data_IF_642612109832
#
_entry.id   IF_642612109832
#
_cell.length_a   1.000
_cell.length_b   1.000
_cell.length_c   1.000
_cell.angle_alpha   90.00
_cell.angle_beta   90.00
_cell.angle_gamma   90.00
#
_symmetry.space_group_name_H-M   'P 1'
#
loop_
_entity.id
_entity.type
_entity.pdbx_description
1 polymer ?
#
# COMPACT_ATOMS: atom_id res chain seq x y z
N UNK A 1 1.96 0.98 62.90
CA UNK A 1 1.81 -0.15 61.91
C UNK A 1 0.97 0.51 61.24
N UNK A 2 1.24 0.38 59.85
CA UNK A 2 0.64 1.17 58.76
C UNK A 2 -0.07 -0.54 58.19
N UNK A 3 -1.27 -0.49 58.26
CA UNK A 3 -1.74 -1.44 57.84
C UNK A 3 -1.51 -1.76 56.16
N UNK A 4 -0.63 -2.78 55.56
CA UNK A 4 -0.78 -2.93 54.20
C UNK A 4 -2.14 -3.63 53.77
N UNK A 5 -2.81 -2.75 52.65
CA UNK A 5 -4.45 -2.90 52.18
C UNK A 5 -3.42 -4.18 51.06
N UNK A 6 -4.15 -5.27 51.24
CA UNK A 6 -2.99 -5.96 49.92
C UNK A 6 -4.78 -6.00 48.77
N UNK A 7 -4.11 -6.30 47.39
CA UNK A 7 -5.06 -6.33 46.47
C UNK A 7 -6.75 -7.45 46.78
N UNK A 8 -7.64 -6.87 46.32
CA UNK A 8 -8.62 -8.24 46.59
C UNK A 8 -8.60 -9.02 45.41
N UNK A 9 -9.11 -10.70 45.96
CA UNK A 9 -9.30 -11.27 44.50
C UNK A 9 -10.19 -10.53 43.52
N UNK A 10 -11.49 -9.81 44.47
CA UNK A 10 -12.52 -9.34 43.33
C UNK A 10 -11.92 -7.97 42.54
N UNK A 11 -11.11 -7.52 43.29
CA UNK A 11 -10.48 -6.43 42.32
C UNK A 11 -9.62 -7.18 41.28
N UNK A 12 -8.85 -8.64 41.32
CA UNK A 12 -8.45 -9.20 39.83
C UNK A 12 -9.32 -9.11 39.25
N UNK A 13 -10.15 -9.82 39.57
CA UNK A 13 -11.17 -10.19 38.89
C UNK A 13 -11.97 -9.28 37.98
N UNK A 14 -12.48 -8.68 38.88
CA UNK A 14 -12.98 -7.12 37.65
C UNK A 14 -12.44 -6.76 36.81
N UNK A 15 -10.80 -6.33 36.78
CA UNK A 15 -10.32 -6.04 35.44
C UNK A 15 -9.98 -6.88 34.57
N UNK A 16 -9.94 -8.40 34.66
CA UNK A 16 -9.61 -8.99 33.38
C UNK A 16 -10.86 -9.51 33.32
N UNK A 17 -11.88 -9.16 34.25
CA UNK A 17 -13.63 -9.15 33.41
C UNK A 17 -13.71 -7.64 32.35
N UNK A 18 -13.42 -6.66 32.57
CA UNK A 18 -13.43 -5.32 32.18
C UNK A 18 -12.23 -5.19 30.89
N UNK A 19 -11.10 -5.76 30.96
CA UNK A 19 -10.46 -6.10 30.09
C UNK A 19 -10.85 -6.81 28.80
N UNK A 20 -11.75 -8.07 29.21
CA UNK A 20 -11.75 -9.03 28.58
C UNK A 20 -13.24 -8.03 27.64
N UNK A 21 -13.75 -7.65 28.27
CA UNK A 21 -14.87 -6.69 27.05
C UNK A 21 -14.44 -5.69 26.13
N UNK A 22 -13.51 -5.08 27.08
CA UNK A 22 -12.61 -3.27 25.97
C UNK A 22 -11.86 -4.52 24.88
N UNK A 23 -11.08 -5.54 25.09
CA UNK A 23 -10.53 -6.35 23.99
C UNK A 23 -11.44 -7.31 23.08
N UNK A 24 -12.76 -7.67 23.54
CA UNK A 24 -13.67 -8.28 22.62
C UNK A 24 -13.87 -6.93 21.74
N UNK A 25 -14.15 -6.25 21.86
CA UNK A 25 -14.75 -4.53 21.18
C UNK A 25 -13.96 -3.84 20.67
N UNK A 26 -12.31 -3.93 20.78
CA UNK A 26 -11.64 -3.26 19.82
C UNK A 26 -11.02 -3.87 18.98
N UNK A 27 -10.72 -5.37 19.18
CA UNK A 27 -10.16 -6.46 18.55
C UNK A 27 -10.75 -6.12 16.94
N UNK A 28 -12.49 -6.20 16.84
CA UNK A 28 -12.33 -6.02 14.97
C UNK A 28 -11.93 -4.14 14.69
N UNK A 29 -11.79 -3.99 15.45
CA UNK A 29 -12.02 -2.25 14.99
C UNK A 29 -10.28 -2.10 14.26
N UNK A 30 -9.35 -2.90 15.36
CA UNK A 30 -8.04 -2.48 14.85
C UNK A 30 -7.45 -3.33 13.95
N UNK A 31 -8.32 -4.68 13.52
CA UNK A 31 -8.23 -5.71 12.06
C UNK A 31 -8.51 -4.36 10.73
N UNK A 32 -9.81 -3.94 11.06
CA UNK A 32 -9.62 -2.94 10.03
C UNK A 32 -9.43 -1.78 9.51
N UNK A 33 -8.84 -1.29 10.47
CA UNK A 33 -7.73 -0.59 10.91
C UNK A 33 -6.61 -0.65 9.77
N UNK A 34 -6.54 -1.90 10.24
CA UNK A 34 -4.29 -2.44 9.63
C UNK A 34 -5.08 -2.18 7.81
N UNK A 35 -6.01 -3.05 7.18
CA UNK A 35 -6.43 -2.80 6.68
C UNK A 35 -6.57 -1.94 5.34
N UNK A 36 -7.54 -0.33 6.16
CA UNK A 36 -7.50 0.26 5.43
C UNK A 36 -6.50 1.28 5.21
N UNK A 37 -5.44 1.08 6.59
CA UNK A 37 -4.06 1.77 6.55
C UNK A 37 -2.97 0.93 5.16
N UNK A 38 -3.50 -0.20 5.21
CA UNK A 38 -2.40 -0.79 4.11
C UNK A 38 -3.33 -0.30 2.34
N UNK A 39 -4.31 0.08 2.28
CA UNK A 39 -4.76 -0.09 1.05
C UNK A 39 -4.60 1.80 0.98
N UNK A 40 -4.71 2.34 1.81
CA UNK A 40 -4.54 3.76 1.95
C UNK A 40 -2.62 4.15 1.29
N UNK A 41 -2.08 3.43 2.03
CA UNK A 41 -0.50 3.02 1.13
C UNK A 41 -0.35 2.25 0.09
N UNK A 42 -1.34 1.45 -0.39
CA UNK A 42 -1.33 1.28 -1.60
C UNK A 42 -1.42 2.01 -2.68
N UNK A 43 -2.64 2.78 -2.67
CA UNK A 43 -3.12 3.71 -3.26
C UNK A 43 -2.00 5.06 -3.48
N UNK A 44 -1.56 5.35 -2.42
CA UNK A 44 -0.49 5.93 -2.21
C UNK A 44 0.67 5.93 -3.36
N UNK A 45 1.07 4.38 -3.23
CA UNK A 45 2.47 4.17 -3.93
C UNK A 45 1.66 3.93 -5.74
N UNK A 46 0.83 3.44 -5.94
CA UNK A 46 -0.24 3.36 -7.31
C UNK A 46 -0.31 4.95 -7.96
N UNK A 47 -0.56 5.74 -7.25
CA UNK A 47 -0.77 7.14 -7.52
C UNK A 47 0.66 7.96 -7.87
N UNK A 48 1.48 7.63 -7.07
CA UNK A 48 3.07 7.63 -7.57
C UNK A 48 4.02 7.27 -8.57
N UNK A 49 3.18 6.23 -9.03
CA UNK A 49 3.39 5.20 -10.05
C UNK A 49 2.94 5.81 -11.41
N UNK A 50 1.93 5.94 -11.04
CA UNK A 50 0.84 6.92 -12.40
C UNK A 50 1.65 8.10 -12.29
N UNK A 51 1.63 8.83 -11.83
CA UNK A 51 2.76 10.43 -11.32
C UNK A 51 3.66 10.46 -12.60
N UNK A 52 4.82 9.12 -12.12
CA UNK A 52 6.14 9.25 -12.79
C UNK A 52 5.93 8.23 -14.52
N UNK A 53 4.88 7.55 -14.37
CA UNK A 53 4.66 7.67 -15.58
C UNK A 53 4.53 8.67 -16.59
N UNK A 54 3.72 9.61 -16.06
CA UNK A 54 3.37 11.25 -17.12
C UNK A 54 4.35 11.72 -17.17
N UNK A 55 5.16 11.59 -16.19
CA UNK A 55 6.69 12.77 -16.06
C UNK A 55 7.41 11.97 -17.17
N UNK A 56 7.41 10.66 -17.29
CA UNK A 56 8.12 9.91 -18.51
C UNK A 56 7.66 9.49 -19.35
N UNK A 57 6.67 9.66 -19.72
CA UNK A 57 5.85 9.91 -21.22
C UNK A 57 6.15 11.26 -21.83
N UNK A 58 5.81 12.43 -20.41
CA UNK A 58 6.16 13.60 -21.10
C UNK A 58 7.60 13.99 -21.73
N UNK A 59 8.74 13.38 -20.80
CA UNK A 59 10.09 13.65 -21.18
C UNK A 59 10.33 12.70 -22.42
N UNK A 60 9.96 11.57 -22.61
CA UNK A 60 10.21 10.74 -23.45
C UNK A 60 9.91 10.94 -24.92
N UNK A 61 8.44 11.52 -24.90
CA UNK A 61 7.79 12.14 -26.10
C UNK A 61 8.42 13.64 -26.73
N UNK A 62 9.37 14.11 -25.98
CA UNK A 62 10.17 15.47 -26.41
C UNK A 62 11.55 14.38 -27.46
N UNK A 63 12.23 13.81 -26.84
CA UNK A 63 13.29 13.08 -27.01
C UNK A 63 13.60 11.34 -26.60
N UNK A 64 13.37 10.01 -27.66
CA UNK A 64 13.33 9.17 -26.70
C UNK A 64 15.12 9.06 -26.03
N UNK A 65 15.71 9.71 -25.71
CA UNK A 65 16.59 9.32 -24.58
C UNK A 65 16.59 10.00 -23.18
N UNK A 66 15.68 10.58 -23.05
CA UNK A 66 15.22 11.36 -22.03
C UNK A 66 13.65 10.53 -21.15
N UNK A 67 14.20 9.40 -20.36
CA UNK A 67 13.50 8.70 -19.86
C UNK A 67 12.99 7.23 -20.32
N UNK A 68 12.73 6.53 -19.82
CA UNK A 68 12.72 4.88 -20.33
C UNK A 68 11.71 4.40 -21.15
N UNK A 69 11.45 3.57 -21.56
CA UNK A 69 10.67 3.19 -22.89
C UNK A 69 9.23 2.40 -21.38
N UNK A 70 8.21 1.95 -22.06
CA UNK A 70 7.43 1.25 -21.01
C UNK A 70 6.43 0.85 -22.17
N UNK A 71 6.47 -0.80 -22.25
CA UNK A 71 5.77 -1.15 -23.27
C UNK A 71 4.89 -2.87 -22.08
N UNK A 72 5.24 -2.36 -20.89
CA UNK A 72 4.91 -3.92 -20.07
C UNK A 72 4.86 -2.58 -18.77
N UNK A 73 3.50 -3.14 -18.08
CA UNK A 73 3.16 -2.65 -16.76
C UNK A 73 4.71 -2.74 -15.81
N UNK A 74 5.31 -3.64 -15.78
CA UNK A 74 6.68 -3.94 -15.27
C UNK A 74 7.70 -2.92 -14.70
N UNK A 75 7.61 -2.73 -16.26
CA UNK A 75 8.61 -1.13 -16.82
C UNK A 75 8.38 -0.25 -15.97
N UNK A 76 7.10 0.22 -15.82
CA UNK A 76 6.49 1.33 -14.49
C UNK A 76 7.56 1.79 -13.79
N UNK A 77 8.25 0.47 -12.77
CA UNK A 77 8.94 0.43 -11.58
C UNK A 77 10.40 0.83 -12.58
N UNK A 78 10.57 1.28 -13.72
CA UNK A 78 12.25 1.68 -13.76
C UNK A 78 11.84 3.56 -13.92
N UNK A 79 10.89 3.95 -14.20
CA UNK A 79 10.58 5.54 -14.50
C UNK A 79 10.37 6.04 -12.98
N UNK A 80 10.45 4.92 -11.85
CA UNK A 80 10.59 5.90 -10.74
C UNK A 80 12.18 5.83 -9.94
N UNK A 81 12.55 7.05 -9.43
CA UNK A 81 13.91 7.02 -9.10
C UNK A 81 14.11 6.20 -7.56
N UNK A 82 14.86 5.07 -7.71
CA UNK A 82 15.00 4.14 -6.95
C UNK A 82 13.85 2.90 -6.77
N UNK A 83 12.91 3.42 -7.95
CA UNK A 83 12.02 1.86 -7.99
C UNK A 83 10.53 1.88 -7.13
N UNK A 84 10.29 0.76 -7.02
CA UNK A 84 9.20 0.63 -5.55
C UNK A 84 9.29 0.26 -4.51
N UNK A 85 8.81 0.53 -3.77
CA UNK A 85 9.27 0.23 -2.17
C UNK A 85 9.06 -1.51 -2.15
N UNK A 86 9.57 -2.37 -1.17
CA UNK A 86 9.16 -3.41 -0.99
C UNK A 86 8.38 -3.81 -0.46
N UNK A 87 7.75 -5.14 -0.70
CA UNK A 87 6.33 -5.70 -0.31
C UNK A 87 5.65 -5.04 -1.52
N UNK A 88 5.78 -4.51 -2.32
CA UNK A 88 4.89 -4.71 -3.83
C UNK A 88 4.87 -4.96 -4.88
N UNK A 89 4.16 -5.15 -5.32
CA UNK A 89 4.77 -5.93 -7.28
C UNK A 89 3.36 -5.31 -7.96
N UNK A 90 3.88 -5.38 -8.93
CA UNK A 90 3.12 -5.00 -10.34
C UNK A 90 2.92 -6.44 -11.32
N UNK A 91 1.72 -6.36 -11.50
CA UNK A 91 1.45 -7.55 -11.82
C UNK A 91 1.62 -7.10 -14.20
N UNK A 92 2.16 -7.85 -14.32
CA UNK A 92 2.56 -7.73 -15.80
C UNK A 92 1.23 -7.49 -16.98
N UNK A 93 1.69 -6.82 -17.67
CA UNK A 93 0.82 -6.31 -18.26
C UNK A 93 1.31 -5.63 -19.79
N UNK A 94 0.81 -6.17 -21.06
CA UNK A 94 1.43 -5.16 -21.85
C UNK A 94 0.29 -3.84 -22.40
N UNK A 95 1.18 -3.02 -22.82
CA UNK A 95 0.77 -1.26 -23.21
C UNK A 95 1.01 -1.03 -24.10
N UNK A 96 0.82 -0.80 -25.36
CA UNK A 96 1.19 -0.27 -26.48
C UNK A 96 1.37 1.15 -26.59
N UNK A 97 2.40 1.35 -27.05
CA UNK A 97 2.81 2.63 -26.89
C UNK A 97 1.85 3.86 -27.66
N UNK A 98 1.95 5.17 -26.99
CA UNK A 98 0.60 5.81 -27.38
C UNK A 98 -0.90 5.67 -26.71
N UNK A 99 -0.68 4.50 -25.83
CA UNK A 99 -2.23 4.05 -25.22
C UNK A 99 -2.20 4.24 -23.98
N UNK A 100 -3.53 4.36 -23.23
CA UNK A 100 -3.50 4.43 -21.62
C UNK A 100 -3.76 2.79 -21.26
N UNK A 101 -3.43 2.14 -20.50
CA UNK A 101 -3.40 0.95 -20.11
C UNK A 101 -4.11 0.94 -18.45
N UNK A 102 -4.50 -0.30 -17.89
CA UNK A 102 -4.73 0.13 -16.31
C UNK A 102 -3.68 -1.29 -16.02
N UNK A 103 -2.95 -1.04 -15.21
CA UNK A 103 -1.74 -1.80 -14.36
C UNK A 103 -2.59 -2.18 -13.21
N UNK A 104 -1.98 -3.55 -12.42
CA UNK A 104 -2.15 -3.99 -10.99
C UNK A 104 -1.08 -3.54 -10.20
N UNK A 105 -1.34 -2.89 -9.46
CA UNK A 105 -0.18 -2.83 -8.12
C UNK A 105 -1.08 -4.02 -7.09
N UNK A 106 -0.04 -4.81 -6.80
CA UNK A 106 -0.61 -5.75 -5.09
C UNK A 106 0.55 -5.66 -4.48
N UNK A 107 -0.32 -5.50 -2.80
CA UNK A 107 0.65 -5.67 -1.92
C UNK A 107 0.95 -6.96 -1.23
N UNK A 108 2.23 -7.34 -1.21
CA UNK A 108 2.60 -8.88 -0.68
C UNK A 108 2.25 -9.08 0.88
N UNK A 109 1.77 -8.60 1.54
CA UNK A 109 2.02 -8.35 2.59
C UNK A 109 0.18 -9.05 3.18
N UNK A 110 -0.68 -8.65 2.52
CA UNK A 110 -2.20 -8.19 3.13
C UNK A 110 -2.64 -8.83 1.68
N UNK A 111 -2.72 -8.86 0.68
CA UNK A 111 -3.10 -9.59 -0.63
C UNK A 111 -4.05 -8.81 -0.85
N UNK A 112 -4.11 -7.50 -1.06
CA UNK A 112 -4.81 -5.98 -1.50
C UNK A 112 -4.09 -5.88 -2.39
N UNK A 113 -5.39 -5.35 -3.70
CA UNK A 113 -4.78 -4.96 -5.34
C UNK A 113 -5.49 -3.95 -5.74
N UNK A 114 -4.80 -3.16 -5.87
CA UNK A 114 -5.08 -1.58 -6.58
C UNK A 114 -4.61 -1.36 -8.28
N UNK A 115 -5.30 -0.48 -8.82
CA UNK A 115 -4.84 -0.36 -10.51
C UNK A 115 -4.57 1.06 -10.36
N UNK A 116 -3.87 1.44 -11.13
CA UNK A 116 -3.15 2.73 -11.71
C UNK A 116 -3.02 2.83 -13.21
N UNK A 117 -3.12 4.11 -14.02
CA UNK A 117 -2.96 4.21 -15.51
C UNK A 117 -1.92 4.42 -15.24
N UNK A 118 -1.50 3.85 -16.63
CA UNK A 118 -0.17 4.40 -17.45
C UNK A 118 -0.43 3.57 -18.86
N UNK A 119 0.48 5.09 -19.74
CA UNK A 119 0.44 5.54 -21.06
C UNK A 119 1.79 4.81 -21.81
N UNK A 120 2.05 3.68 -22.06
CA UNK A 120 3.33 3.40 -22.72
C UNK A 120 3.65 4.28 -23.75
N UNK A 121 5.19 4.18 -23.96
CA UNK A 121 5.75 4.96 -24.86
C UNK A 121 7.43 4.02 -25.61
N UNK A 122 7.52 4.19 -26.69
CA UNK A 122 9.10 3.19 -27.16
C UNK A 122 10.28 4.48 -26.58
#
# INVERSE_FOLDING_TARGET
MKRQLGFTLIELVMVIVILGILAATAMPKFMNFKEDAARAALEGVAGALSSANLANYAARSLHAGSGVPIVDCVEVASAVEGGIPQGYAITASAIAAGLSGSCTLASSSTAITTTFLVTGIL
#
